data_IF_088173164663
#
_entry.id   IF_088173164663
#
_cell.length_a   1.000
_cell.length_b   1.000
_cell.length_c   1.000
_cell.angle_alpha   90.00
_cell.angle_beta   90.00
_cell.angle_gamma   90.00
#
_symmetry.space_group_name_H-M   'P 1'
#
loop_
_entity.id
_entity.type
_entity.pdbx_description
1 polymer ?
#
# COMPACT_ATOMS: atom_id res chain seq x y z
N UNK A 1 -3.83 13.00 -1.60
CA UNK A 1 -3.77 12.72 -3.07
C UNK A 1 -4.99 12.32 -3.24
N UNK A 2 -5.76 12.61 -4.25
CA UNK A 2 -7.32 12.23 -4.66
C UNK A 2 -7.38 11.73 -5.80
N UNK A 3 -5.85 11.37 -6.55
CA UNK A 3 -5.95 10.29 -7.68
C UNK A 3 -4.66 9.27 -7.54
N UNK A 4 -4.14 8.31 -8.17
CA UNK A 4 -3.53 7.34 -8.00
C UNK A 4 -1.94 8.22 -8.97
N UNK A 5 -2.05 9.19 -9.90
CA UNK A 5 -1.49 9.97 -10.10
C UNK A 5 -1.04 10.63 -9.35
N UNK A 6 -1.82 11.36 -9.11
CA UNK A 6 -1.25 12.54 -7.72
C UNK A 6 -0.92 11.95 -6.48
N UNK A 7 -1.07 10.35 -5.87
CA UNK A 7 -0.30 10.02 -5.12
C UNK A 7 1.30 9.58 -6.01
N UNK A 8 1.08 9.00 -6.89
CA UNK A 8 2.44 8.63 -7.60
C UNK A 8 3.47 10.49 -7.83
N UNK A 9 2.93 11.09 -8.29
CA UNK A 9 3.47 12.81 -8.01
C UNK A 9 4.10 12.70 -6.75
N UNK A 10 3.46 12.98 -5.84
CA UNK A 10 4.35 13.43 -4.42
C UNK A 10 4.74 12.28 -3.55
N UNK A 11 4.81 10.88 -4.06
CA UNK A 11 6.23 10.14 -3.48
C UNK A 11 7.10 10.54 -4.14
N UNK A 12 7.18 10.38 -5.96
CA UNK A 12 8.45 10.95 -6.48
C UNK A 12 9.12 12.49 -5.88
N UNK A 13 8.13 13.25 -5.55
CA UNK A 13 8.96 14.18 -5.41
C UNK A 13 9.65 14.22 -3.83
N UNK A 14 8.95 13.19 -3.06
CA UNK A 14 9.82 12.65 -1.48
C UNK A 14 10.70 12.29 -2.22
N UNK A 15 10.69 10.93 -2.46
CA UNK A 15 11.90 10.38 -3.18
C UNK A 15 13.14 11.12 -4.39
N UNK A 16 12.88 12.10 -5.10
CA UNK A 16 13.84 12.99 -5.10
C UNK A 16 14.29 13.79 -4.41
N UNK A 17 13.61 14.33 -3.05
CA UNK A 17 14.37 14.81 -2.27
C UNK A 17 15.34 13.92 -1.68
N UNK A 18 14.51 12.81 -1.42
CA UNK A 18 15.55 11.55 -0.52
C UNK A 18 17.00 11.21 -1.51
N UNK A 19 16.96 11.35 -2.74
CA UNK A 19 17.94 11.18 -3.37
C UNK A 19 18.95 12.09 -3.51
N UNK A 20 18.82 13.36 -3.70
CA UNK A 20 19.44 15.03 -3.13
C UNK A 20 20.03 14.90 -2.08
N UNK A 21 19.15 13.88 -0.69
CA UNK A 21 19.61 14.28 0.56
C UNK A 21 21.32 13.21 0.32
N UNK A 22 20.69 11.93 -0.06
CA UNK A 22 22.03 11.50 -0.01
C UNK A 22 22.65 11.07 -1.95
N UNK A 23 22.99 12.18 -2.38
CA UNK A 23 23.88 12.29 -3.60
C UNK A 23 25.16 11.23 -3.35
N UNK A 24 25.95 11.38 -2.19
CA UNK A 24 27.34 11.33 -1.74
C UNK A 24 26.97 9.86 -1.06
N UNK A 25 25.70 9.00 -0.99
CA UNK A 25 25.92 7.81 -0.49
C UNK A 25 25.54 6.99 -1.52
N UNK A 26 26.07 5.89 -1.17
CA UNK A 26 25.80 4.83 -1.48
C UNK A 26 24.33 3.94 -1.12
N UNK A 27 23.52 3.91 -2.21
CA UNK A 27 22.28 3.11 -1.44
C UNK A 27 21.78 2.05 -2.20
N UNK A 28 21.83 1.10 -0.89
CA UNK A 28 21.20 -0.24 -1.34
C UNK A 28 19.78 -0.05 -0.86
N UNK A 29 18.46 -0.66 -2.09
CA UNK A 29 17.72 -1.33 -1.86
C UNK A 29 17.42 -2.60 -1.38
N UNK A 30 16.39 -3.01 -0.76
CA UNK A 30 16.46 -4.71 -0.52
C UNK A 30 14.80 -4.89 -0.48
N UNK A 31 13.52 -5.69 -1.63
CA UNK A 31 12.99 -6.26 -1.18
C UNK A 31 12.89 -7.93 -0.51
N UNK A 32 11.98 -8.04 0.51
CA UNK A 32 11.61 -9.23 0.97
C UNK A 32 10.28 -9.54 0.04
N UNK A 33 10.63 -10.26 -0.77
CA UNK A 33 9.28 -11.06 -1.18
C UNK A 33 9.21 -12.14 -0.80
N UNK A 34 9.74 -13.26 0.12
CA UNK A 34 9.39 -14.48 0.31
C UNK A 34 8.16 -14.35 0.54
N UNK A 35 7.33 -14.04 1.39
CA UNK A 35 5.76 -14.22 1.55
C UNK A 35 5.65 -12.25 1.45
N UNK A 36 4.54 -12.59 0.45
CA UNK A 36 4.03 -11.37 -0.32
C UNK A 36 2.56 -10.89 0.06
N UNK A 37 1.79 -10.14 0.11
CA UNK A 37 0.25 -10.15 0.19
C UNK A 37 0.13 -9.64 -1.03
N UNK A 38 -1.40 -10.78 -1.59
CA UNK A 38 -1.97 -10.40 -2.77
C UNK A 38 -3.50 -9.89 -2.33
N UNK A 39 -3.88 -8.84 -3.98
CA UNK A 39 -5.55 -8.78 -3.84
C UNK A 39 -5.46 -7.72 -2.92
N UNK A 40 -6.62 -7.31 -2.43
CA UNK A 40 -7.03 -6.73 -1.61
C UNK A 40 -6.21 -5.81 -0.59
N UNK A 41 -5.16 -5.40 -0.23
CA UNK A 41 -4.56 -4.61 1.12
C UNK A 41 -5.20 -3.43 1.52
N UNK A 42 -4.40 -3.09 2.74
CA UNK A 42 -3.84 -3.84 3.47
C UNK A 42 -4.12 -4.45 4.25
N UNK A 43 -3.27 -5.88 4.73
CA UNK A 43 -3.69 -6.32 5.91
C UNK A 43 -4.39 -7.46 5.95
N UNK A 44 -5.78 -6.73 5.90
CA UNK A 44 -6.62 -8.03 6.31
C UNK A 44 -7.78 -8.15 5.11
N UNK A 45 -7.44 -7.58 4.04
CA UNK A 45 -7.93 -7.34 2.78
C UNK A 45 -7.20 -8.43 1.79
N UNK A 46 -5.85 -8.65 1.89
CA UNK A 46 -5.42 -9.74 1.15
C UNK A 46 -4.64 -10.79 1.88
N UNK A 47 -4.18 -11.82 0.60
CA UNK A 47 -4.06 -13.40 1.45
C UNK A 47 -2.23 -13.35 0.93
N UNK A 48 -1.67 -13.97 2.01
CA UNK A 48 -0.59 -13.91 1.82
C UNK A 48 0.03 -14.90 1.08
N UNK A 49 0.75 -14.99 0.25
CA UNK A 49 1.17 -15.60 -1.05
C UNK A 49 2.89 -16.19 -0.61
N UNK A 50 3.51 -16.97 -0.94
CA UNK A 50 4.99 -17.11 -1.27
C UNK A 50 5.55 -16.64 -2.63
N UNK A 51 6.21 -15.74 -2.62
CA UNK A 51 6.88 -15.44 -3.81
C UNK A 51 8.40 -16.36 -3.86
N UNK A 52 8.74 -16.47 -2.86
CA UNK A 52 10.48 -16.99 -2.16
C UNK A 52 11.26 -16.43 -2.99
N UNK A 53 11.32 -14.58 -3.23
CA UNK A 53 11.87 -14.20 -4.00
C UNK A 53 12.86 -13.14 -2.83
N UNK A 54 14.16 -13.00 -2.96
CA UNK A 54 14.85 -11.81 -2.30
C UNK A 54 15.59 -10.77 -3.42
N UNK A 55 15.38 -9.50 -3.44
CA UNK A 55 15.80 -8.63 -4.37
C UNK A 55 16.61 -7.36 -3.57
N UNK A 56 17.71 -7.36 -4.45
CA UNK A 56 18.51 -6.32 -4.00
C UNK A 56 18.85 -5.51 -5.29
N UNK A 57 18.82 -3.91 -4.94
CA UNK A 57 19.84 -2.96 -6.30
C UNK A 57 20.01 -1.69 -5.73
N UNK A 58 20.45 -1.44 -6.40
CA UNK A 58 21.37 0.07 -6.01
C UNK A 58 20.30 1.41 -6.34
N UNK A 59 19.37 0.63 -7.24
CA UNK A 59 17.91 1.53 -8.48
C UNK A 59 16.86 0.57 -7.78
N UNK A 60 16.45 2.06 -6.89
CA UNK A 60 14.81 1.18 -6.65
C UNK A 60 13.61 1.13 -7.62
N UNK A 61 13.67 1.77 -8.87
CA UNK A 61 13.02 1.84 -9.99
C UNK A 61 13.14 0.63 -10.80
N UNK A 62 14.27 0.48 -10.60
CA UNK A 62 14.70 -1.17 -11.10
C UNK A 62 14.24 -2.65 -10.37
N UNK A 63 14.41 -2.02 -8.96
CA UNK A 63 14.21 -2.61 -8.31
C UNK A 63 12.55 -3.33 -8.58
N UNK A 64 11.89 -2.46 -8.02
CA UNK A 64 10.62 -2.49 -8.12
C UNK A 64 9.83 -3.24 -9.49
N UNK A 65 10.80 -2.60 -10.95
CA UNK A 65 10.31 -3.10 -12.18
C UNK A 65 10.51 -4.88 -12.27
N UNK A 66 11.45 -5.38 -11.50
CA UNK A 66 12.24 -6.53 -11.35
C UNK A 66 11.06 -7.33 -10.46
N UNK A 67 10.29 -6.52 -9.24
CA UNK A 67 9.80 -7.37 -8.05
C UNK A 67 8.36 -7.89 -9.10
N UNK A 68 7.84 -6.58 -9.83
CA UNK A 68 6.50 -7.20 -10.97
C UNK A 68 6.39 -7.81 -11.62
N UNK A 69 7.79 -8.11 -12.35
CA UNK A 69 8.20 -9.16 -12.90
C UNK A 69 7.70 -10.24 -12.45
N UNK A 70 8.57 -10.79 -11.30
CA UNK A 70 8.71 -12.04 -10.64
C UNK A 70 7.34 -12.18 -10.06
N UNK A 71 6.37 -11.53 -9.68
CA UNK A 71 5.10 -11.27 -9.09
C UNK A 71 3.98 -11.44 -10.68
N UNK A 72 4.31 -11.05 -12.30
CA UNK A 72 3.38 -10.72 -13.03
C UNK A 72 2.03 -10.11 -12.64
N UNK A 73 2.60 -8.88 -12.34
CA UNK A 73 2.12 -7.55 -12.02
C UNK A 73 2.29 -6.55 -13.22
N UNK A 74 1.44 -5.99 -13.53
CA UNK A 74 2.05 -5.06 -14.97
C UNK A 74 2.55 -3.86 -14.65
N UNK A 75 3.62 -3.83 -14.66
CA UNK A 75 4.91 -2.34 -14.20
C UNK A 75 3.99 -1.49 -14.93
N UNK A 76 3.04 -1.28 -16.28
CA UNK A 76 2.60 -0.25 -17.33
C UNK A 76 1.26 0.72 -16.06
N UNK A 77 0.89 0.04 -15.13
CA UNK A 77 -0.23 0.19 -14.35
C UNK A 77 0.32 1.10 -13.13
N UNK A 78 1.74 0.84 -12.89
CA UNK A 78 2.78 1.59 -11.83
C UNK A 78 2.70 2.86 -12.09
N UNK A 79 1.67 4.22 -11.44
CA UNK A 79 2.28 5.30 -11.62
C UNK A 79 3.27 6.11 -11.21
N UNK A 80 3.98 5.46 -9.55
CA UNK A 80 5.05 6.08 -9.18
C UNK A 80 6.30 5.44 -9.84
N UNK A 81 6.40 4.24 -10.44
CA UNK A 81 7.62 3.91 -11.41
C UNK A 81 7.52 4.81 -12.64
N UNK A 82 6.61 4.68 -13.46
CA UNK A 82 6.55 5.35 -14.41
C UNK A 82 7.18 7.04 -14.39
N UNK A 83 6.51 7.62 -12.98
CA UNK A 83 6.84 8.92 -12.96
C UNK A 83 8.30 8.75 -12.97
N UNK A 84 8.76 8.28 -11.84
CA UNK A 84 10.36 7.84 -11.71
C UNK A 84 10.98 7.72 -12.43
N UNK A 85 10.95 6.86 -13.66
CA UNK A 85 11.46 6.71 -14.87
C UNK A 85 11.41 7.93 -15.72
N UNK A 86 10.21 8.42 -16.30
CA UNK A 86 10.24 9.84 -16.30
C UNK A 86 10.97 10.83 -16.29
N UNK A 87 10.96 11.25 -14.79
CA UNK A 87 12.14 12.04 -13.86
C UNK A 87 13.34 11.28 -13.52
N UNK A 88 13.88 10.38 -14.40
CA UNK A 88 15.25 9.65 -14.37
C UNK A 88 15.83 9.42 -13.12
N UNK A 89 14.68 9.10 -12.17
CA UNK A 89 15.60 8.47 -11.20
C UNK A 89 15.83 7.04 -11.02
N UNK A 90 15.48 6.42 -12.09
CA UNK A 90 16.03 5.21 -11.87
C UNK A 90 16.06 4.55 -13.62
N UNK A 91 16.23 2.85 -13.53
CA UNK A 91 15.84 2.27 -14.83
C UNK A 91 14.21 1.58 -14.84
N UNK A 92 13.45 1.93 -15.54
CA UNK A 92 12.07 1.19 -15.13
C UNK A 92 11.78 -0.15 -16.34
N UNK A 93 12.50 0.36 -17.56
CA UNK A 93 12.72 -0.69 -18.34
C UNK A 93 13.14 -2.17 -18.09
N UNK A 94 12.52 -3.17 -17.74
CA UNK A 94 13.12 -4.47 -17.35
C UNK A 94 14.01 -4.81 -18.35
N UNK A 95 14.05 -4.67 -19.85
CA UNK A 95 15.25 -5.04 -20.65
C UNK A 95 16.45 -4.69 -20.13
N UNK A 96 16.31 -3.22 -20.06
CA UNK A 96 17.63 -2.64 -19.89
C UNK A 96 18.49 -2.98 -18.53
N UNK A 97 17.64 -3.45 -17.57
CA UNK A 97 18.46 -3.60 -16.34
C UNK A 97 18.84 -5.39 -16.36
N UNK A 98 20.22 -5.19 -15.80
CA UNK A 98 20.86 -6.01 -15.52
C UNK A 98 20.75 -7.52 -14.49
N UNK A 99 20.26 -8.36 -14.56
CA UNK A 99 19.56 -9.12 -13.40
C UNK A 99 21.09 -9.90 -13.28
N UNK A 100 21.40 -10.45 -12.19
CA UNK A 100 22.47 -11.44 -11.24
C UNK A 100 21.87 -11.89 -10.42
N UNK A 101 21.70 -13.56 -10.43
CA UNK A 101 21.27 -14.62 -9.71
C UNK A 101 19.94 -15.25 -10.74
N UNK A 102 19.11 -15.36 -9.89
CA UNK A 102 18.24 -16.56 -10.27
C UNK A 102 17.44 -15.44 -11.77
N UNK A 103 17.13 -16.97 -12.68
CA UNK A 103 16.26 -16.01 -13.85
C UNK A 103 15.32 -15.39 -13.25
N UNK A 104 14.40 -14.70 -14.11
CA UNK A 104 13.18 -14.64 -14.08
C UNK A 104 12.23 -15.73 -14.58
N UNK A 105 12.52 -16.42 -15.20
CA UNK A 105 11.64 -17.94 -15.74
C UNK A 105 11.42 -18.66 -14.91
N UNK A 106 12.06 -18.87 -13.79
CA UNK A 106 12.16 -19.59 -11.95
C UNK A 106 10.73 -19.14 -11.82
N UNK A 107 10.22 -18.09 -12.09
CA UNK A 107 9.34 -17.59 -11.19
C UNK A 107 7.91 -17.53 -12.06
N UNK A 108 7.98 -18.00 -13.36
CA UNK A 108 6.62 -18.38 -14.18
C UNK A 108 5.49 -18.64 -13.49
N UNK A 109 5.25 -19.55 -12.32
CA UNK A 109 4.52 -20.10 -11.72
C UNK A 109 3.87 -19.20 -10.65
N UNK A 110 4.60 -17.63 -10.99
CA UNK A 110 4.21 -16.97 -9.17
C UNK A 110 3.46 -15.74 -9.80
N UNK A 111 2.19 -15.88 -9.49
CA UNK A 111 1.31 -14.69 -10.08
C UNK A 111 0.25 -14.41 -8.56
N UNK A 112 1.18 -12.93 -9.03
CA UNK A 112 -0.40 -12.36 -7.61
C UNK A 112 -1.24 -11.55 -7.97
N UNK A 113 -2.34 -11.64 -7.38
CA UNK A 113 -3.60 -11.11 -7.67
C UNK A 113 -3.54 -9.68 -7.46
N UNK A 114 -4.00 -8.72 -8.41
CA UNK A 114 -3.95 -7.41 -8.27
C UNK A 114 -4.92 -6.64 -7.65
N UNK A 115 -4.90 -5.71 -6.72
CA UNK A 115 -6.09 -4.93 -6.38
C UNK A 115 -7.05 -4.77 -6.99
N UNK A 116 -8.19 -4.98 -6.87
CA UNK A 116 -9.60 -5.36 -7.88
C UNK A 116 -9.34 -3.19 -8.27
N UNK A 117 -9.83 -3.27 -9.94
CA UNK A 117 -9.75 -1.89 -9.97
C UNK A 117 -11.36 -1.22 -10.04
N UNK A 118 -12.30 -2.16 -9.02
CA UNK A 118 -13.41 -1.69 -9.07
C UNK A 118 -14.52 -0.43 -8.75
N UNK A 119 -12.93 0.62 -8.91
CA UNK A 119 -13.92 2.09 -8.19
C UNK A 119 -13.49 2.88 -9.65
N UNK A 120 -12.67 2.54 -10.63
CA UNK A 120 -11.85 3.51 -11.70
C UNK A 120 -12.35 4.02 -12.44
N UNK A 121 -13.43 4.90 -12.09
CA UNK A 121 -13.63 6.30 -13.16
C UNK A 121 -15.18 6.77 -12.79
N UNK A 122 -16.26 6.25 -12.72
CA UNK A 122 -17.51 6.52 -12.39
C UNK A 122 -17.35 7.10 -10.99
N UNK A 123 -16.80 6.16 -9.88
CA UNK A 123 -16.91 6.31 -8.61
C UNK A 123 -16.74 7.61 -8.29
N UNK A 124 -15.54 8.22 -8.69
CA UNK A 124 -14.56 8.96 -8.62
C UNK A 124 -15.21 10.35 -8.33
N UNK A 125 -16.08 10.95 -9.03
CA UNK A 125 -16.87 12.15 -9.13
C UNK A 125 -17.69 12.06 -8.30
N UNK A 126 -18.68 11.30 -7.89
CA UNK A 126 -19.38 11.02 -6.73
C UNK A 126 -19.24 10.85 -5.23
N UNK A 127 -17.65 10.33 -5.23
CA UNK A 127 -16.90 10.52 -3.88
C UNK A 127 -16.48 11.69 -3.44
N UNK A 128 -16.67 13.00 -4.32
CA UNK A 128 -16.16 14.11 -4.02
C UNK A 128 -17.04 14.69 -2.82
N UNK A 129 -18.57 14.00 -3.05
CA UNK A 129 -19.17 14.50 -1.72
C UNK A 129 -18.96 14.01 -0.25
N UNK A 130 -18.16 14.44 0.37
CA UNK A 130 -17.90 13.68 2.15
C UNK A 130 -18.85 12.62 2.67
N UNK A 131 -20.20 12.82 2.22
CA UNK A 131 -21.23 12.27 2.87
C UNK A 131 -21.69 11.13 2.05
N UNK A 132 -21.67 11.18 0.74
CA UNK A 132 -21.84 9.31 0.05
C UNK A 132 -20.39 9.00 0.14
N UNK A 133 -19.24 9.49 0.06
CA UNK A 133 -17.98 9.07 0.29
C UNK A 133 -18.38 8.29 1.66
N UNK A 134 -18.53 8.83 2.68
CA UNK A 134 -18.92 7.93 3.99
C UNK A 134 -20.12 6.39 3.82
N UNK A 135 -21.42 6.59 2.75
CA UNK A 135 -22.02 5.43 2.71
C UNK A 135 -21.44 4.43 2.26
N UNK A 136 -20.38 4.94 1.13
CA UNK A 136 -20.44 3.77 -0.16
C UNK A 136 -18.78 3.48 0.08
N UNK A 137 -18.29 3.98 0.80
CA UNK A 137 -16.85 2.97 1.33
C UNK A 137 -17.06 2.53 2.44
N UNK A 138 -16.29 1.40 2.53
CA UNK A 138 -16.12 0.11 3.64
C UNK A 138 -15.04 1.67 4.65
N UNK A 139 -15.68 1.45 5.74
CA UNK A 139 -14.42 2.21 7.35
C UNK A 139 -14.42 0.76 8.31
N UNK A 140 -13.18 0.93 9.10
CA UNK A 140 -13.20 0.30 10.15
C UNK A 140 -13.88 0.11 11.44
N UNK A 141 -14.67 -1.01 11.70
CA UNK A 141 -15.50 -1.52 12.47
C UNK A 141 -14.78 -2.37 13.58
N UNK A 142 -15.41 -1.89 14.93
CA UNK A 142 -14.92 -2.71 16.31
C UNK A 142 -16.09 -4.04 16.52
N UNK A 143 -15.26 -5.09 16.94
CA UNK A 143 -15.61 -6.56 17.00
C UNK A 143 -15.81 -6.25 18.52
N UNK A 144 -16.80 -6.24 19.39
CA UNK A 144 -16.61 -5.37 21.19
C UNK A 144 -16.50 -7.04 21.09
N UNK A 145 -16.55 -8.02 21.10
CA UNK A 145 -16.37 -9.28 21.79
C UNK A 145 -14.88 -9.67 21.56
N UNK A 146 -14.13 -9.23 20.36
CA UNK A 146 -12.86 -9.39 20.56
C UNK A 146 -12.20 -8.66 21.18
N UNK A 147 -12.42 -7.23 21.45
CA UNK A 147 -11.34 -5.57 22.16
C UNK A 147 -11.09 -6.12 23.45
N UNK A 148 -9.84 -5.66 23.62
CA UNK A 148 -9.95 -5.89 25.22
C UNK A 148 -9.33 -4.19 25.46
N UNK A 149 -10.15 -2.97 24.67
CA UNK A 149 -9.80 -1.86 24.71
C UNK A 149 -8.54 -1.39 25.27
N UNK A 150 -7.49 -1.97 24.85
CA UNK A 150 -5.98 -1.00 25.02
C UNK A 150 -5.95 0.19 24.88
N UNK A 151 -6.68 0.06 23.74
CA UNK A 151 -6.79 2.56 23.37
C UNK A 151 -5.26 2.26 22.04
N UNK A 152 -4.79 1.23 21.85
CA UNK A 152 -3.47 1.32 20.59
C UNK A 152 -4.17 2.12 19.26
N UNK A 153 -5.49 1.55 19.02
CA UNK A 153 -5.99 1.78 17.54
C UNK A 153 -6.49 3.46 17.90
N UNK A 154 -6.63 3.78 19.42
CA UNK A 154 -6.55 5.77 19.16
C UNK A 154 -5.56 6.61 18.94
N UNK A 155 -4.53 5.66 19.74
CA UNK A 155 -2.92 6.55 19.72
C UNK A 155 -2.58 6.24 18.46
N UNK A 156 -2.67 5.22 17.51
CA UNK A 156 -1.98 5.47 16.32
C UNK A 156 -2.97 6.37 15.37
N UNK A 157 -3.95 6.73 15.56
CA UNK A 157 -5.39 7.08 14.53
C UNK A 157 -4.57 8.65 14.29
N UNK A 158 -3.81 8.83 13.00
CA UNK A 158 -3.36 9.64 12.22
C UNK A 158 -4.66 10.92 12.31
N UNK A 159 -5.97 11.25 11.92
CA UNK A 159 -6.93 12.27 12.39
C UNK A 159 -7.32 12.57 13.37
N UNK A 160 -7.08 11.41 14.48
CA UNK A 160 -7.67 11.53 15.76
C UNK A 160 -9.24 11.09 15.76
N UNK A 161 -9.59 10.57 14.63
CA UNK A 161 -11.32 9.89 14.82
C UNK A 161 -11.75 9.31 15.20
N UNK A 162 -10.40 7.87 15.83
CA UNK A 162 -10.85 6.51 16.79
C UNK A 162 -10.71 7.17 18.08
N UNK A 163 -11.79 6.92 18.73
CA UNK A 163 -11.54 7.70 20.18
C UNK A 163 -12.26 6.94 21.49
N UNK A 164 -12.11 6.92 22.41
CA UNK A 164 -12.74 6.36 23.48
C UNK A 164 -12.61 6.98 24.35
N UNK A 165 -14.23 6.68 25.00
CA UNK A 165 -14.72 7.92 26.10
C UNK A 165 -14.95 6.60 27.16
N UNK A 166 -14.90 7.57 28.42
CA UNK A 166 -15.08 6.45 29.59
C UNK A 166 -15.28 5.22 29.96
N UNK A 167 -13.69 4.56 29.88
CA UNK A 167 -13.14 3.42 29.46
C UNK A 167 -13.91 2.72 28.41
N UNK A 168 -15.13 2.40 27.88
CA UNK A 168 -15.86 1.92 26.82
C UNK A 168 -15.27 1.34 25.47
N UNK A 169 -16.05 0.72 24.83
CA UNK A 169 -14.92 0.66 23.73
C UNK A 169 -14.26 1.70 22.79
N UNK A 170 -13.91 1.64 21.86
CA UNK A 170 -13.20 2.56 20.90
C UNK A 170 -14.75 2.49 19.80
N UNK A 171 -14.86 4.21 19.31
CA UNK A 171 -15.56 4.39 18.54
C UNK A 171 -15.20 5.33 17.05
N UNK A 172 -15.72 4.80 16.06
CA UNK A 172 -15.19 5.88 14.95
C UNK A 172 -16.05 7.18 14.35
N UNK A 173 -15.54 8.16 14.19
CA UNK A 173 -16.33 9.34 13.44
C UNK A 173 -16.19 9.04 12.07
N UNK A 174 -16.97 8.44 11.55
CA UNK A 174 -16.59 8.00 10.10
C UNK A 174 -16.05 9.15 9.04
N UNK A 175 -16.56 10.78 9.27
CA UNK A 175 -16.63 11.54 8.34
C UNK A 175 -15.49 12.33 8.12
N UNK A 176 -14.35 11.77 9.09
CA UNK A 176 -12.77 12.68 9.30
C UNK A 176 -12.11 11.66 9.17
N UNK A 177 -12.77 9.88 8.84
CA UNK A 177 -11.58 8.87 8.64
C UNK A 177 -11.12 8.64 7.10
N UNK A 178 -9.82 8.70 7.02
CA UNK A 178 -8.82 8.77 6.21
C UNK A 178 -8.90 7.30 5.49
N UNK A 179 -9.63 5.99 6.39
CA UNK A 179 -9.06 4.62 5.65
C UNK A 179 -8.03 3.92 5.63
N UNK A 180 -7.13 4.74 6.57
CA UNK A 180 -5.49 4.32 6.03
C UNK A 180 -5.55 2.61 6.57
N UNK A 181 -6.40 2.32 7.85
CA UNK A 181 -6.43 1.38 8.51
C UNK A 181 -5.47 1.20 9.74
N UNK A 182 -4.48 1.77 9.91
CA UNK A 182 -3.57 1.41 11.16
C UNK A 182 -3.91 1.27 12.28
N UNK A 183 -5.29 1.60 12.11
CA UNK A 183 -5.99 1.16 13.54
C UNK A 183 -6.40 -0.47 13.51
N UNK A 184 -6.41 -1.31 12.78
CA UNK A 184 -6.69 -2.44 12.40
C UNK A 184 -5.44 -3.42 12.75
N UNK A 185 -3.99 -2.71 12.00
CA UNK A 185 -2.84 -3.23 11.91
C UNK A 185 -2.41 -3.27 13.53
N UNK A 186 -2.06 -2.18 14.09
CA UNK A 186 -2.11 -2.43 15.49
C UNK A 186 -2.76 -2.85 16.70
N UNK A 187 -3.66 -3.70 16.12
CA UNK A 187 -4.85 -4.11 17.39
C UNK A 187 -4.20 -5.70 17.72
N UNK A 188 -3.72 -5.70 18.79
CA UNK A 188 -3.50 -7.11 19.06
C UNK A 188 -4.40 -8.20 19.16
N UNK A 189 -5.24 -7.69 19.18
CA UNK A 189 -6.86 -9.03 19.33
C UNK A 189 -7.49 -9.17 17.56
N UNK A 190 -6.68 -8.70 16.51
CA UNK A 190 -8.00 -8.51 15.14
C UNK A 190 -9.03 -8.00 15.54
N UNK A 191 -9.68 -7.21 16.42
CA UNK A 191 -10.77 -6.91 16.74
C UNK A 191 -11.15 -5.56 15.49
N UNK A 192 -10.60 -5.16 15.03
CA UNK A 192 -10.95 -4.17 13.45
C UNK A 192 -11.23 -4.59 12.72
N UNK A 193 -12.42 -4.63 11.82
CA UNK A 193 -13.13 -5.10 10.69
C UNK A 193 -13.12 -4.46 9.50
N UNK A 194 -13.16 -4.51 8.49
CA UNK A 194 -14.01 -3.79 7.39
C UNK A 194 -16.08 -4.33 7.67
N UNK A 195 -16.66 -2.77 8.03
CA UNK A 195 -17.93 -2.94 7.50
C UNK A 195 -18.38 -2.78 6.37
N UNK A 196 -19.20 -3.53 5.65
CA UNK A 196 -20.32 -3.53 4.83
C UNK A 196 -21.48 -2.96 5.54
N UNK A 197 -21.83 -1.92 5.00
CA UNK A 197 -22.98 -1.06 5.48
C UNK A 197 -24.03 -1.18 4.20
#
# INVERSE_FOLDING_TARGET
ASSPLEFGEAINDLYGAFLNSFKDKHLIHIADGIIGLEGEGPSTGGKAKKANALIASTDAVALDSVACNVVHLDYNKLYINKIATARKYGEGNINKINIIGNSLNEFNDIHFLAPSDSLSNIGLKILKIKFLKNLLLEHPSINKNKCIKCGECTRICPPKTMIIKNKNYPSLKPINCIRCWCCAEVCPQNAITKTNR
#
